data_IF_294396127416
#
_entry.id   IF_294396127416
#
_cell.length_a   1.000
_cell.length_b   1.000
_cell.length_c   1.000
_cell.angle_alpha   90.00
_cell.angle_beta   90.00
_cell.angle_gamma   90.00
#
_symmetry.space_group_name_H-M   'P 1'
#
loop_
_entity.id
_entity.type
_entity.pdbx_description
1 polymer ?
#
# COMPACT_ATOMS: atom_id res chain seq x y z
N UNK A 1 11.29 -13.01 2.72
CA UNK A 1 10.30 -13.90 1.77
C UNK A 1 10.57 -13.60 -0.06
N UNK A 2 10.82 -12.57 -0.76
CA UNK A 2 11.42 -12.28 -2.00
C UNK A 2 10.34 -11.56 -1.93
N UNK A 3 9.09 -11.32 -1.54
CA UNK A 3 8.13 -10.41 -2.30
C UNK A 3 8.20 -9.28 -2.21
N UNK A 4 8.38 -8.51 -3.57
CA UNK A 4 8.21 -6.76 -3.37
C UNK A 4 7.55 -6.15 -2.27
N UNK A 5 8.18 -5.10 -1.99
CA UNK A 5 7.22 -4.20 -0.59
C UNK A 5 7.76 -2.92 -1.12
N UNK A 6 7.37 -1.75 -1.20
CA UNK A 6 7.80 -0.28 -0.85
C UNK A 6 9.22 -0.11 0.47
N UNK A 7 10.25 -0.04 -0.23
CA UNK A 7 11.50 0.01 0.90
C UNK A 7 11.19 1.03 2.09
N UNK A 8 10.94 0.56 3.06
CA UNK A 8 10.12 1.01 4.32
C UNK A 8 11.78 1.38 5.34
N UNK A 9 11.53 2.35 6.23
CA UNK A 9 12.07 2.81 7.70
C UNK A 9 11.22 3.02 8.31
N UNK A 10 11.11 2.17 9.17
CA UNK A 10 10.44 2.30 10.84
C UNK A 10 10.95 3.47 11.78
N UNK A 11 10.14 4.45 12.43
CA UNK A 11 11.31 5.34 13.55
C UNK A 11 9.84 5.49 14.43
N UNK A 12 10.51 5.64 15.52
CA UNK A 12 9.45 5.30 16.92
C UNK A 12 9.59 6.81 17.48
N UNK A 13 8.85 7.79 17.81
CA UNK A 13 8.40 8.59 18.50
C UNK A 13 9.48 9.27 19.39
N UNK A 14 10.21 8.43 20.10
CA UNK A 14 11.45 9.08 21.29
C UNK A 14 12.53 9.19 20.48
N UNK A 15 12.63 8.82 19.06
CA UNK A 15 14.12 8.66 18.49
C UNK A 15 14.66 10.23 18.24
N UNK A 16 15.53 10.64 18.32
CA UNK A 16 16.26 12.23 17.15
C UNK A 16 16.63 12.04 15.98
N UNK A 17 16.97 13.09 15.50
CA UNK A 17 17.21 13.18 14.11
C UNK A 17 16.64 12.37 13.24
N UNK A 18 15.03 12.15 13.24
CA UNK A 18 14.24 11.44 12.28
C UNK A 18 14.19 11.71 10.59
N UNK A 19 14.35 13.18 10.57
CA UNK A 19 14.28 13.73 9.11
C UNK A 19 15.38 14.12 8.80
N UNK A 20 16.24 13.42 9.49
CA UNK A 20 17.64 13.51 8.55
C UNK A 20 18.05 11.69 8.35
N UNK A 21 17.27 10.88 9.50
CA UNK A 21 17.61 9.82 8.44
C UNK A 21 16.54 9.26 7.57
N UNK A 22 15.46 9.88 7.45
CA UNK A 22 14.90 9.88 5.87
C UNK A 22 15.14 10.30 4.73
N UNK A 23 16.13 11.40 4.99
CA UNK A 23 16.62 12.26 3.83
C UNK A 23 18.08 11.52 3.69
N UNK A 24 18.48 10.55 4.27
CA UNK A 24 19.55 10.14 4.08
C UNK A 24 19.38 8.80 3.36
N UNK A 25 18.04 7.99 3.50
CA UNK A 25 17.40 6.66 3.36
C UNK A 25 16.47 7.19 1.83
N UNK A 26 15.76 7.92 1.74
CA UNK A 26 14.84 8.22 0.56
C UNK A 26 14.98 9.74 0.01
N UNK A 27 14.64 9.67 -1.16
CA UNK A 27 14.64 10.69 -2.02
C UNK A 27 12.98 11.06 -1.83
N UNK A 28 12.63 12.23 -2.06
CA UNK A 28 11.39 13.00 -2.05
C UNK A 28 10.92 12.31 -3.80
N UNK A 29 9.07 11.78 -3.70
CA UNK A 29 7.92 12.24 -2.31
C UNK A 29 8.27 10.62 -1.42
N UNK A 30 7.82 10.53 -0.12
CA UNK A 30 8.09 9.46 0.45
C UNK A 30 6.34 9.43 1.54
N UNK A 31 5.99 8.12 1.31
CA UNK A 31 4.68 8.12 2.20
C UNK A 31 4.53 7.95 3.72
N UNK A 32 4.57 8.84 4.79
CA UNK A 32 4.41 8.67 6.00
C UNK A 32 2.99 7.95 6.64
N UNK A 33 3.14 7.12 7.21
CA UNK A 33 2.21 6.65 7.71
C UNK A 33 2.22 5.66 9.29
N UNK A 34 1.50 5.92 10.62
CA UNK A 34 1.41 5.46 11.52
C UNK A 34 1.18 3.65 11.33
N UNK A 35 2.14 2.92 12.09
CA UNK A 35 2.12 1.09 11.93
C UNK A 35 0.91 0.35 12.42
N UNK A 36 -0.01 1.22 13.56
CA UNK A 36 -1.30 0.64 13.97
C UNK A 36 -2.52 1.06 13.22
N UNK A 37 -2.45 1.81 12.86
CA UNK A 37 -4.10 2.02 11.90
C UNK A 37 -4.57 1.34 10.03
N UNK A 38 -5.45 1.37 10.24
CA UNK A 38 -6.21 1.13 8.95
C UNK A 38 -7.00 2.57 8.39
N UNK A 39 -7.29 1.89 7.21
CA UNK A 39 -8.42 2.81 6.76
C UNK A 39 -7.50 4.18 5.84
N UNK A 40 -6.62 4.31 6.04
CA UNK A 40 -5.49 5.67 5.28
C UNK A 40 -5.39 6.62 6.67
N UNK A 41 -5.72 6.37 7.60
CA UNK A 41 -6.24 7.02 8.94
C UNK A 41 -4.34 7.78 8.91
N UNK A 42 -4.44 8.75 8.88
CA UNK A 42 -2.79 9.64 8.96
C UNK A 42 -1.73 9.38 8.61
N UNK A 43 -1.83 8.75 6.81
CA UNK A 43 -1.13 8.45 6.09
C UNK A 43 -1.35 9.71 5.00
N UNK A 44 0.39 10.15 4.85
CA UNK A 44 0.31 10.98 3.98
C UNK A 44 1.81 11.10 3.00
N UNK A 45 1.30 11.74 1.91
CA UNK A 45 2.43 11.29 0.67
C UNK A 45 2.88 13.42 0.91
N UNK A 46 4.15 12.89 1.71
CA UNK A 46 5.41 13.96 1.40
C UNK A 46 5.92 14.05 0.17
N UNK A 47 5.80 15.57 -0.21
CA UNK A 47 6.44 15.77 -1.42
C UNK A 47 7.90 17.19 -1.44
N UNK A 48 7.51 17.50 -0.41
CA UNK A 48 8.50 18.46 0.13
C UNK A 48 9.40 18.57 1.69
N UNK A 49 10.56 18.77 1.61
CA UNK A 49 11.16 18.74 3.18
C UNK A 49 10.14 19.10 3.92
N UNK A 50 9.59 20.43 3.65
CA UNK A 50 9.35 21.47 4.44
C UNK A 50 7.99 21.02 5.53
N UNK A 51 7.12 19.76 4.58
CA UNK A 51 6.33 19.19 5.08
C UNK A 51 6.23 17.85 5.99
N UNK A 52 7.39 17.60 6.16
CA UNK A 52 7.94 16.56 6.82
C UNK A 52 7.76 16.66 7.86
N UNK A 53 7.96 18.06 9.24
CA UNK A 53 7.68 17.89 10.59
C UNK A 53 6.03 17.63 11.11
N UNK A 54 5.34 18.46 10.37
CA UNK A 54 3.73 18.38 9.67
C UNK A 54 3.41 16.78 9.91
N UNK A 55 3.58 16.02 8.46
CA UNK A 55 3.37 14.64 8.40
C UNK A 55 3.61 13.80 9.68
N UNK A 56 5.14 13.87 10.03
CA UNK A 56 5.66 13.03 10.96
C UNK A 56 4.67 13.30 12.38
N UNK A 57 4.34 14.57 13.05
CA UNK A 57 3.70 15.24 13.96
C UNK A 57 2.35 14.63 13.72
N UNK A 58 1.50 14.48 13.02
CA UNK A 58 0.65 13.72 12.39
C UNK A 58 0.37 12.44 12.72
N UNK A 59 1.14 11.84 11.42
CA UNK A 59 1.45 10.06 12.05
C UNK A 59 1.18 9.88 13.89
N UNK A 60 2.56 10.34 14.25
CA UNK A 60 2.61 10.46 15.50
C UNK A 60 1.17 10.68 16.35
N UNK A 61 0.43 10.90 16.03
CA UNK A 61 -0.66 11.29 16.69
C UNK A 61 -1.63 9.75 17.17
N UNK A 62 -1.53 8.49 16.39
CA UNK A 62 -2.01 7.66 15.91
C UNK A 62 -1.12 6.27 16.46
N UNK A 63 -0.25 6.75 16.64
CA UNK A 63 0.94 5.83 17.05
C UNK A 63 2.49 5.85 16.94
N UNK A 64 2.90 5.21 18.15
CA UNK A 64 4.56 5.41 18.53
C UNK A 64 5.33 5.05 17.72
N UNK A 65 5.01 4.22 16.41
CA UNK A 65 6.00 3.55 15.39
C UNK A 65 5.45 3.94 14.23
N UNK A 66 6.36 4.72 13.23
CA UNK A 66 5.30 5.28 11.88
C UNK A 66 6.66 3.97 11.24
N UNK A 67 5.46 4.14 9.51
CA UNK A 67 6.47 3.50 8.76
C UNK A 67 6.27 4.67 7.49
N UNK A 68 8.19 4.93 7.56
CA UNK A 68 8.32 6.42 6.25
C UNK A 68 8.52 4.74 4.79
N UNK A 69 7.79 5.53 3.53
CA UNK A 69 7.89 4.26 2.74
C UNK A 69 8.22 4.99 1.22
N UNK A 70 8.97 4.33 0.73
CA UNK A 70 9.42 5.12 -0.88
C UNK A 70 7.99 5.74 -1.42
N UNK A 71 7.77 6.57 -2.12
CA UNK A 71 6.07 6.68 -2.83
C UNK A 71 6.41 5.80 -4.27
N UNK A 72 5.70 4.90 -4.72
CA UNK A 72 5.20 4.17 -5.61
C UNK A 72 3.78 5.05 -6.43
N UNK A 73 4.95 5.17 -7.67
CA UNK A 73 3.78 5.90 -8.59
C UNK A 73 3.38 5.00 -9.01
N UNK A 74 2.03 4.97 -10.09
CA UNK A 74 1.10 4.22 -10.79
C UNK A 74 0.06 3.88 -10.26
N UNK A 75 -0.64 2.59 -10.82
CA UNK A 75 -1.51 2.16 -10.41
C UNK A 75 -1.81 1.83 -9.33
N UNK A 76 -3.01 1.90 -8.72
CA UNK A 76 -3.61 1.04 -7.25
C UNK A 76 -4.04 0.32 -7.92
N UNK A 77 -3.79 -1.20 -7.37
CA UNK A 77 -4.46 -2.39 -7.58
C UNK A 77 -5.28 -2.94 -6.23
N UNK A 78 -6.16 -3.89 -6.11
CA UNK A 78 -6.70 -4.86 -5.25
C UNK A 78 -6.38 -5.83 -5.78
N UNK A 79 -6.70 -7.20 -5.23
CA UNK A 79 -6.62 -8.70 -5.84
C UNK A 79 -7.12 -9.63 -4.28
N UNK A 80 -8.32 -10.10 -4.64
CA UNK A 80 -8.76 -10.78 -3.44
C UNK A 80 -8.56 -12.45 -3.72
N UNK A 81 -8.24 -13.08 -2.76
CA UNK A 81 -7.87 -14.11 -3.02
C UNK A 81 -8.79 -15.08 -2.27
N UNK A 82 -8.84 -16.53 -2.28
CA UNK A 82 -9.86 -17.49 -1.66
C UNK A 82 -9.38 -18.98 -1.34
N UNK A 83 -8.78 -19.24 -0.18
CA UNK A 83 -8.83 -20.96 -0.66
C UNK A 83 -9.76 -21.67 -1.07
N UNK A 84 -10.11 -22.66 -2.13
CA UNK A 84 -11.17 -23.32 -3.07
C UNK A 84 -9.62 -25.12 -2.74
N UNK A 85 -10.54 -25.95 -2.30
CA UNK A 85 -9.73 -27.33 -2.85
C UNK A 85 -8.55 -27.51 -1.85
N UNK A 86 -7.92 -26.52 -1.06
CA UNK A 86 -6.68 -26.36 -0.92
C UNK A 86 -5.96 -25.92 -1.76
N UNK A 87 -6.44 -25.19 -2.32
CA UNK A 87 -5.31 -24.14 -3.23
C UNK A 87 -5.92 -22.91 -3.03
N UNK A 88 -4.79 -21.97 -3.33
CA UNK A 88 -5.17 -20.02 -2.84
C UNK A 88 -5.04 -20.15 -4.43
N UNK A 89 -6.57 -19.62 -4.66
CA UNK A 89 -6.84 -18.77 -6.10
C UNK A 89 -6.93 -17.44 -6.05
N UNK A 90 -6.76 -16.54 -6.83
CA UNK A 90 -6.92 -15.19 -6.81
C UNK A 90 -8.20 -14.94 -7.77
N UNK A 91 -8.81 -13.88 -7.62
CA UNK A 91 -9.71 -13.18 -7.84
C UNK A 91 -9.19 -12.54 -9.52
N UNK A 92 -10.40 -11.80 -10.08
CA UNK A 92 -10.13 -10.59 -11.05
C UNK A 92 -8.99 -9.58 -10.52
N UNK A 93 -7.68 -8.70 -10.99
CA UNK A 93 -7.46 -7.79 -10.32
C UNK A 93 -8.55 -6.53 -10.86
N UNK A 94 -8.31 -5.86 -9.78
CA UNK A 94 -9.79 -4.43 -9.65
C UNK A 94 -8.16 -3.54 -9.91
N UNK A 95 -8.54 -2.28 -10.33
CA UNK A 95 -7.81 -1.16 -10.39
C UNK A 95 -8.86 -0.25 -9.35
N UNK A 96 -8.10 0.49 -8.85
CA UNK A 96 -8.63 1.41 -7.70
C UNK A 96 -8.47 2.75 -8.21
N UNK A 97 -9.47 3.50 -9.34
CA UNK A 97 -9.11 4.63 -9.84
C UNK A 97 -10.02 5.71 -9.14
N UNK A 98 -9.50 6.45 -8.18
CA UNK A 98 -9.76 7.41 -7.38
C UNK A 98 -9.62 9.07 -8.02
N UNK A 99 -10.81 9.57 -8.37
CA UNK A 99 -11.03 10.83 -8.88
C UNK A 99 -9.80 12.24 -8.50
N UNK A 100 -9.42 11.76 -7.56
CA UNK A 100 -8.56 12.67 -6.75
C UNK A 100 -6.88 12.69 -6.63
N UNK A 101 -6.85 11.38 -7.29
CA UNK A 101 -5.36 11.11 -7.66
C UNK A 101 -4.67 10.15 -6.29
N UNK A 102 -5.43 10.66 -5.55
CA UNK A 102 -5.33 9.36 -4.04
C UNK A 102 -6.28 8.89 -3.49
N UNK A 103 -5.58 7.26 -2.91
CA UNK A 103 -6.61 6.50 -2.15
C UNK A 103 -6.76 6.64 -1.07
N UNK A 104 -7.12 7.92 -0.28
CA UNK A 104 -7.28 8.59 0.52
C UNK A 104 -8.22 8.00 1.68
N UNK A 105 -8.77 8.44 3.18
CA UNK A 105 -10.01 8.31 3.54
C UNK A 105 -11.54 8.57 2.93
N UNK A 106 -10.99 9.81 2.16
CA UNK A 106 -12.23 10.70 1.41
C UNK A 106 -12.74 9.68 0.39
N UNK A 107 -11.61 9.02 -0.18
CA UNK A 107 -11.84 8.28 -1.68
C UNK A 107 -12.24 6.96 -1.27
N UNK A 108 -12.14 6.63 -0.38
CA UNK A 108 -12.58 5.46 0.14
C UNK A 108 -13.89 5.52 0.86
N UNK A 109 -14.97 6.50 0.93
CA UNK A 109 -15.73 5.93 2.27
C UNK A 109 -17.09 7.46 1.39
N UNK A 110 -16.12 8.01 0.29
CA UNK A 110 -17.75 8.94 0.02
C UNK A 110 -18.07 7.92 -1.47
N UNK A 111 -19.01 8.22 -1.68
CA UNK A 111 -20.19 7.55 -2.79
C UNK A 111 -19.54 8.20 -4.14
N UNK A 112 -19.08 7.66 -4.92
CA UNK A 112 -18.43 8.26 -6.35
C UNK A 112 -17.39 8.84 -6.65
N UNK A 113 -16.11 9.36 -5.09
CA UNK A 113 -14.66 9.40 -5.61
C UNK A 113 -13.77 8.99 -5.79
N UNK A 114 -13.93 7.28 -6.15
CA UNK A 114 -13.61 6.36 -6.89
C UNK A 114 -14.01 5.68 -7.73
N UNK A 115 -13.27 5.05 -9.03
CA UNK A 115 -13.87 4.30 -9.74
C UNK A 115 -13.36 3.06 -9.43
N UNK A 116 -13.98 1.81 -9.61
CA UNK A 116 -13.36 0.08 -9.21
C UNK A 116 -13.63 -0.24 -10.65
N UNK A 117 -12.61 -0.85 -11.53
CA UNK A 117 -12.53 -0.73 -12.51
C UNK A 117 -12.14 -2.72 -13.01
N UNK A 118 -13.01 -3.62 -12.97
CA UNK A 118 -13.24 -5.07 -13.08
C UNK A 118 -13.40 -5.33 -13.91
N UNK A 119 -12.68 -6.12 -14.51
CA UNK A 119 -11.09 -6.96 -14.34
C UNK A 119 -10.41 -5.38 -14.92
N UNK A 120 -9.33 -5.00 -14.04
CA UNK A 120 -8.38 -4.21 -14.37
C UNK A 120 -8.24 -3.91 -15.52
N UNK A 121 -7.73 -2.82 -16.35
CA UNK A 121 -7.30 -2.97 -17.71
C UNK A 121 -5.74 -3.02 -17.88
N UNK A 122 -5.38 -4.04 -17.64
CA UNK A 122 -3.77 -5.01 -17.91
C UNK A 122 -3.92 -6.02 -19.01
N UNK A 123 -2.73 -6.15 -19.25
CA UNK A 123 -2.32 -7.01 -20.16
C UNK A 123 -2.21 -7.96 -19.41
N UNK A 124 -2.18 -9.77 -19.79
CA UNK A 124 -2.51 -10.79 -19.57
C UNK A 124 -1.01 -11.45 -18.90
N UNK A 125 0.08 -11.10 -19.14
CA UNK A 125 1.50 -10.96 -18.03
C UNK A 125 1.27 -9.92 -17.01
N UNK A 126 1.21 -8.96 -16.91
CA UNK A 126 0.88 -8.14 -16.09
C UNK A 126 0.11 -8.49 -14.91
N UNK A 127 -1.38 -8.81 -15.44
CA UNK A 127 -2.30 -9.70 -14.67
C UNK A 127 -1.54 -10.47 -13.30
N UNK A 128 -0.93 -11.32 -14.39
CA UNK A 128 -1.02 -12.86 -13.94
C UNK A 128 0.26 -12.16 -12.81
N UNK A 129 1.96 -11.33 -13.06
CA UNK A 129 2.27 -10.94 -12.08
C UNK A 129 1.68 -10.52 -10.87
N UNK A 130 0.81 -9.93 -11.02
CA UNK A 130 0.09 -9.19 -9.65
C UNK A 130 -0.72 -10.38 -8.65
N UNK A 131 -1.23 -11.19 -9.41
CA UNK A 131 -1.99 -12.08 -8.83
C UNK A 131 -1.08 -13.17 -8.51
N UNK A 132 -0.04 -13.37 -8.90
CA UNK A 132 1.15 -14.08 -8.36
C UNK A 132 1.88 -13.88 -7.40
N UNK A 133 2.29 -12.26 -7.15
CA UNK A 133 2.68 -11.72 -6.07
C UNK A 133 1.87 -11.29 -4.77
N UNK A 134 0.19 -11.36 -4.70
CA UNK A 134 -0.47 -11.49 -4.15
C UNK A 134 -0.73 -12.43 -2.92
N UNK A 135 -1.03 -14.10 -4.41
CA UNK A 135 -0.95 -15.07 -3.58
C UNK A 135 0.69 -15.43 -2.65
N UNK A 136 1.58 -15.37 -3.15
CA UNK A 136 2.68 -15.00 -2.53
C UNK A 136 2.59 -14.59 -1.12
N UNK A 137 2.48 -13.26 -1.01
CA UNK A 137 1.75 -12.78 -0.18
C UNK A 137 1.29 -12.92 0.86
N UNK A 138 0.01 -13.71 0.43
CA UNK A 138 -1.13 -14.76 1.30
C UNK A 138 -0.37 -15.90 2.13
N UNK A 139 0.33 -16.65 1.23
CA UNK A 139 0.75 -17.63 2.00
C UNK A 139 1.98 -17.27 2.59
N UNK A 140 2.94 -16.66 2.53
CA UNK A 140 3.60 -16.47 3.44
C UNK A 140 3.39 -15.60 4.68
N UNK A 141 2.03 -15.05 4.76
CA UNK A 141 1.60 -14.47 5.92
C UNK A 141 0.88 -16.03 6.62
N UNK A 142 0.49 -16.70 5.96
CA UNK A 142 -0.35 -17.59 6.49
C UNK A 142 -1.47 -17.37 6.55
N UNK A 143 -2.04 -16.91 5.81
CA UNK A 143 -3.63 -15.96 5.25
C UNK A 143 -4.24 -18.06 5.24
N UNK A 144 -5.94 -17.82 5.84
CA UNK A 144 -6.45 -18.70 5.54
C UNK A 144 -7.84 -18.43 5.08
N UNK A 145 -8.49 -19.08 4.40
CA UNK A 145 -10.18 -18.19 3.94
C UNK A 145 -9.94 -17.28 2.50
N UNK A 146 -10.59 -16.43 2.95
CA UNK A 146 -10.54 -14.68 2.55
C UNK A 146 -9.64 -14.09 2.84
N UNK A 147 -9.22 -13.28 1.79
CA UNK A 147 -8.23 -11.87 2.38
C UNK A 147 -7.92 -11.58 0.85
N UNK A 148 -7.87 -9.82 0.87
CA UNK A 148 -7.21 -8.89 -0.05
C UNK A 148 -5.87 -8.59 -0.19
N UNK A 149 -4.98 -8.62 -1.05
CA UNK A 149 -3.46 -7.83 -1.62
C UNK A 149 -4.28 -6.66 -1.69
N UNK A 150 -3.46 -5.38 -1.61
CA UNK A 150 -3.58 -4.11 -2.17
C UNK A 150 -2.18 -3.68 -2.66
N UNK A 151 -1.82 -3.69 -3.87
CA UNK A 151 -0.87 -3.79 -4.59
C UNK A 151 -0.67 -2.40 -5.88
N UNK A 152 0.49 -1.20 -5.39
CA UNK A 152 0.88 -0.68 -6.01
C UNK A 152 1.91 -1.57 -7.36
N UNK A 153 1.35 -0.99 -8.59
CA UNK A 153 1.53 -1.46 -10.12
C UNK A 153 2.50 -0.18 -10.31
N UNK A 154 3.99 0.29 -10.90
CA UNK A 154 4.91 1.18 -11.49
C UNK A 154 4.42 0.96 -12.75
N UNK A 155 4.70 2.46 -13.54
CA UNK A 155 4.81 2.49 -14.79
C UNK A 155 6.05 1.48 -15.83
N UNK A 156 6.75 0.71 -14.61
CA UNK A 156 7.34 -0.23 -15.11
C UNK A 156 6.92 -1.30 -15.42
N UNK A 157 5.29 -1.75 -14.77
CA UNK A 157 4.86 -3.18 -14.50
C UNK A 157 5.51 -4.30 -13.45
N UNK A 158 6.43 -3.44 -12.72
CA UNK A 158 6.34 -3.62 -11.31
C UNK A 158 5.43 -3.47 -10.49
N UNK A 159 5.08 -4.95 -9.63
CA UNK A 159 4.18 -4.81 -8.52
C UNK A 159 4.69 -4.63 -7.15
N UNK A 160 4.25 -3.99 -6.10
CA UNK A 160 4.58 -3.71 -4.73
C UNK A 160 3.46 -3.44 -3.99
N UNK A 161 3.61 -5.09 -3.18
CA UNK A 161 2.37 -5.50 -1.97
C UNK A 161 2.50 -4.47 -1.04
N UNK A 162 1.10 -3.44 -0.68
CA UNK A 162 1.32 -2.89 0.38
C UNK A 162 0.97 -3.14 2.07
N UNK A 163 -0.40 -4.20 1.58
CA UNK A 163 -1.14 -4.79 2.50
C UNK A 163 -1.88 -5.87 2.14
N UNK A 164 -2.03 -6.72 3.53
CA UNK A 164 -2.72 -7.94 3.21
C UNK A 164 -4.43 -7.41 4.05
N UNK A 165 -5.39 -7.42 3.67
CA UNK A 165 -6.62 -7.38 4.59
C UNK A 165 -7.22 -9.01 5.07
N UNK A 166 -6.94 -9.47 6.12
CA UNK A 166 -7.56 -10.48 6.00
C UNK A 166 -9.09 -11.00 6.33
N UNK A 167 -9.72 -9.96 7.41
CA UNK A 167 -11.15 -9.64 6.30
C UNK A 167 -11.50 -8.70 5.95
N UNK A 168 -11.65 -8.87 4.76
CA UNK A 168 -11.71 -7.70 3.76
C UNK A 168 -13.26 -6.61 3.69
#
# INVERSE_FOLDING_TARGET
AGISTPACLIVNKKESGIKEKIMQRFSLPVVIKPASQGSSIGVEIVKEEKQLDEALANAFKYSRDILVEEFIGGKELTVSMMQKDGEVVALPVIHIAPHSGTYDYHSKYTKGATEYICPADLDEETTKKVQEISKQAYEVLGCSGVARADVMLDEAGNGYVLEINTVP
#
